data_IF_633192936044
#
_entry.id   IF_633192936044
#
_cell.length_a   1.000
_cell.length_b   1.000
_cell.length_c   1.000
_cell.angle_alpha   90.00
_cell.angle_beta   90.00
_cell.angle_gamma   90.00
#
_symmetry.space_group_name_H-M   'P 1'
#
loop_
_entity.id
_entity.type
_entity.pdbx_description
1 polymer ?
#
# COMPACT_ATOMS: atom_id res chain seq x y z
N UNK A 1 34.44 10.69 63.71
CA UNK A 1 35.67 10.67 62.77
C UNK A 1 35.46 10.58 61.34
N UNK A 2 34.71 11.70 60.51
CA UNK A 2 34.81 11.57 59.10
C UNK A 2 36.44 12.23 58.30
N UNK A 3 36.70 10.97 58.00
CA UNK A 3 38.13 11.02 57.09
C UNK A 3 37.85 11.82 56.21
N UNK A 4 38.13 12.95 56.00
CA UNK A 4 38.02 13.66 54.32
C UNK A 4 38.79 13.23 53.76
N UNK A 5 38.42 12.51 53.02
CA UNK A 5 39.35 11.84 51.71
C UNK A 5 40.05 12.87 50.81
N UNK A 6 41.20 13.67 51.09
CA UNK A 6 41.52 14.55 50.43
C UNK A 6 41.55 13.68 48.66
N UNK A 7 41.16 14.78 47.77
CA UNK A 7 40.95 14.41 46.78
C UNK A 7 42.19 14.59 45.71
N UNK A 8 42.61 13.72 45.15
CA UNK A 8 43.69 13.83 44.55
C UNK A 8 44.13 14.66 43.43
N UNK A 9 45.40 15.30 42.52
CA UNK A 9 44.71 15.60 41.40
C UNK A 9 44.20 14.92 40.13
N UNK A 10 44.84 14.09 40.40
CA UNK A 10 44.66 12.60 39.27
C UNK A 10 42.97 12.53 39.64
N UNK A 11 42.49 12.39 40.79
CA UNK A 11 40.93 12.20 40.53
C UNK A 11 39.79 13.41 40.10
N UNK A 12 40.78 14.36 39.98
CA UNK A 12 40.04 15.60 39.50
C UNK A 12 39.95 15.64 38.06
N UNK A 13 41.28 15.44 37.32
CA UNK A 13 41.36 15.07 36.18
C UNK A 13 40.05 13.82 35.22
N UNK A 14 40.00 12.76 36.15
CA UNK A 14 39.30 11.99 35.66
C UNK A 14 37.77 12.05 35.78
N UNK A 15 37.46 13.03 36.88
CA UNK A 15 35.92 13.40 37.11
C UNK A 15 35.83 14.84 35.82
N UNK A 16 36.35 15.29 35.48
CA UNK A 16 36.62 16.45 34.60
C UNK A 16 36.50 15.68 33.06
N UNK A 17 37.12 14.40 32.91
CA UNK A 17 37.22 13.68 31.94
C UNK A 17 35.69 13.10 31.74
N UNK A 18 34.87 12.67 32.74
CA UNK A 18 33.99 12.21 32.89
C UNK A 18 32.61 12.87 32.61
N UNK A 19 32.74 13.93 33.23
CA UNK A 19 31.71 15.13 33.10
C UNK A 19 31.99 15.77 31.46
N UNK A 20 32.78 15.94 30.78
CA UNK A 20 32.74 16.03 29.73
C UNK A 20 32.40 14.90 28.48
N UNK A 21 32.85 13.69 28.47
CA UNK A 21 32.17 12.59 27.85
C UNK A 21 30.69 12.24 28.34
N UNK A 22 30.01 13.00 29.54
CA UNK A 22 29.00 12.67 29.96
C UNK A 22 27.52 14.19 28.98
N UNK A 23 28.61 15.03 29.31
CA UNK A 23 28.21 16.44 28.12
C UNK A 23 28.11 16.29 26.55
N UNK A 24 29.42 15.14 26.51
CA UNK A 24 28.92 15.22 24.58
C UNK A 24 28.21 14.09 24.37
N UNK A 25 28.10 12.93 24.94
CA UNK A 25 26.81 12.06 25.09
C UNK A 25 25.34 12.70 24.95
N UNK A 26 25.31 13.26 25.74
CA UNK A 26 23.98 13.97 25.99
C UNK A 26 23.61 15.17 24.97
N UNK A 27 24.36 15.49 24.42
CA UNK A 27 24.15 16.56 23.29
C UNK A 27 24.05 15.78 22.16
N UNK A 28 24.64 14.67 21.94
CA UNK A 28 24.53 13.73 20.33
C UNK A 28 23.02 13.10 20.36
N UNK A 29 22.89 12.85 22.10
CA UNK A 29 21.18 12.13 22.00
C UNK A 29 20.45 13.43 21.84
N UNK A 30 20.42 14.07 22.67
CA UNK A 30 19.89 15.19 22.34
C UNK A 30 19.88 15.89 20.78
N UNK A 31 20.32 16.00 20.06
CA UNK A 31 20.51 16.27 18.71
C UNK A 31 19.91 15.11 17.79
N UNK A 32 20.11 13.33 17.83
CA UNK A 32 19.69 12.40 17.59
C UNK A 32 17.93 12.21 17.60
N UNK A 33 17.43 12.94 18.87
CA UNK A 33 15.96 12.88 19.12
C UNK A 33 15.57 14.33 18.21
N UNK A 34 16.46 15.52 18.82
CA UNK A 34 15.79 16.43 17.39
C UNK A 34 15.63 16.03 15.88
N UNK A 35 15.98 15.18 15.39
CA UNK A 35 15.62 14.93 14.24
C UNK A 35 15.42 13.44 14.10
N UNK A 36 15.00 12.86 15.15
CA UNK A 36 13.61 12.01 15.24
C UNK A 36 12.31 12.61 14.91
N UNK A 37 12.31 13.47 15.65
CA UNK A 37 11.47 14.86 15.47
C UNK A 37 10.83 14.83 14.80
N UNK A 38 11.50 15.90 13.97
CA UNK A 38 11.87 16.58 12.70
C UNK A 38 11.52 15.68 11.44
N UNK A 39 11.50 14.80 11.42
CA UNK A 39 11.17 13.27 10.45
C UNK A 39 9.86 12.70 10.78
N UNK A 40 9.89 12.56 11.75
CA UNK A 40 8.16 12.73 11.95
C UNK A 40 7.23 13.65 11.68
N UNK A 41 7.61 15.10 12.21
CA UNK A 41 6.79 16.36 11.68
C UNK A 41 6.48 16.25 10.12
N UNK A 42 8.01 15.53 9.23
CA UNK A 42 7.71 15.77 7.69
C UNK A 42 7.10 14.47 7.61
N UNK A 43 7.09 13.32 7.75
CA UNK A 43 5.64 12.60 7.71
C UNK A 43 4.74 12.63 7.86
N UNK A 44 4.30 13.45 8.86
CA UNK A 44 2.94 13.56 9.01
C UNK A 44 2.08 14.75 7.24
N UNK A 45 3.00 15.55 7.12
CA UNK A 45 3.28 16.14 5.86
C UNK A 45 2.70 15.13 5.00
N UNK A 46 1.69 14.14 4.88
CA UNK A 46 1.98 13.04 3.75
C UNK A 46 1.28 13.82 2.08
N UNK A 47 0.57 14.65 2.10
CA UNK A 47 0.37 15.45 0.83
C UNK A 47 0.27 16.97 0.94
N UNK A 48 0.48 18.06 0.17
CA UNK A 48 0.23 19.13 -0.10
C UNK A 48 -0.58 19.05 -0.75
N UNK A 49 -2.47 18.80 -0.25
CA UNK A 49 -3.14 18.71 -1.25
C UNK A 49 -3.83 19.97 -1.77
N UNK A 50 -3.62 20.08 -2.99
CA UNK A 50 -3.87 21.19 -3.97
C UNK A 50 -5.26 21.27 -4.42
N UNK A 51 -6.51 20.32 -4.02
CA UNK A 51 -7.91 20.37 -4.29
C UNK A 51 -8.52 19.49 -3.36
N UNK A 52 -9.74 20.12 -2.54
CA UNK A 52 -10.45 19.77 -1.96
C UNK A 52 -11.40 18.77 -2.68
N UNK A 53 -10.95 17.39 -1.92
CA UNK A 53 -11.59 16.15 -2.38
C UNK A 53 -13.34 16.37 -1.55
N UNK A 54 -14.29 15.37 -2.33
CA UNK A 54 -15.74 15.66 -1.99
C UNK A 54 -15.68 14.35 -1.05
N UNK A 55 -16.10 14.21 0.13
CA UNK A 55 -16.78 13.11 0.59
C UNK A 55 -16.96 12.23 -0.15
N UNK A 56 -16.92 10.90 0.18
CA UNK A 56 -17.03 9.50 -1.11
C UNK A 56 -17.32 9.69 -2.32
N UNK A 57 -15.82 10.56 -2.50
CA UNK A 57 -15.42 10.72 -3.89
C UNK A 57 -15.27 9.26 -4.49
N UNK A 58 -15.84 8.70 -5.34
CA UNK A 58 -15.30 7.93 -6.29
C UNK A 58 -14.66 7.31 -7.51
N UNK A 59 -14.33 8.36 -8.40
CA UNK A 59 -13.70 8.94 -9.49
C UNK A 59 -11.95 8.99 -9.16
N UNK A 60 -11.24 7.96 -9.21
CA UNK A 60 -10.34 8.23 -9.25
C UNK A 60 -8.98 9.23 -9.64
N UNK A 61 -9.72 10.14 -10.86
CA UNK A 61 -9.25 10.80 -11.72
C UNK A 61 -9.08 12.56 -10.71
N UNK A 62 -9.75 12.13 -9.94
CA UNK A 62 -9.78 13.44 -9.43
C UNK A 62 -8.92 13.27 -8.04
N UNK A 63 -8.47 12.55 -7.40
CA UNK A 63 -8.10 12.02 -6.65
C UNK A 63 -6.31 11.93 -7.27
N UNK A 64 -6.09 11.83 -8.46
CA UNK A 64 -4.92 12.21 -9.06
C UNK A 64 -4.51 13.59 -9.42
N UNK A 65 -4.79 14.42 -9.24
CA UNK A 65 -4.36 15.91 -8.80
C UNK A 65 -3.77 16.07 -7.46
N UNK A 66 -3.81 15.56 -6.30
CA UNK A 66 -3.40 15.50 -5.51
C UNK A 66 -2.20 14.10 -5.04
N UNK A 67 -2.78 12.80 -6.05
CA UNK A 67 -1.63 11.81 -5.43
C UNK A 67 -1.43 10.77 -7.42
N UNK A 68 -0.72 12.26 -7.74
CA UNK A 68 -0.35 11.80 -9.15
C UNK A 68 0.90 10.18 -9.43
N UNK A 69 1.24 10.11 -8.77
CA UNK A 69 2.51 9.05 -9.01
C UNK A 69 1.51 7.55 -8.41
N UNK A 70 0.31 8.05 -7.58
CA UNK A 70 -0.18 6.76 -6.65
C UNK A 70 -1.36 6.58 -7.96
N UNK A 71 -1.89 7.42 -8.73
CA UNK A 71 -2.78 7.48 -9.67
C UNK A 71 -2.13 6.74 -11.15
N UNK A 72 -0.95 7.02 -11.90
CA UNK A 72 0.14 6.28 -12.35
C UNK A 72 0.27 5.18 -12.40
N UNK A 73 0.68 4.35 -10.80
CA UNK A 73 0.71 3.07 -10.43
C UNK A 73 -0.45 2.66 -10.45
N UNK A 74 -1.68 2.85 -10.21
CA UNK A 74 -2.92 2.16 -10.48
C UNK A 74 -3.29 2.16 -12.17
N UNK A 75 -2.85 3.50 -12.93
CA UNK A 75 -2.71 3.43 -14.23
C UNK A 75 -2.04 2.14 -14.89
N UNK A 76 -0.97 1.95 -14.11
CA UNK A 76 -0.09 0.74 -14.64
C UNK A 76 -0.92 -1.00 -14.75
N UNK A 77 -2.16 -0.83 -14.38
CA UNK A 77 -3.24 -1.71 -14.30
C UNK A 77 -3.83 -1.81 -15.16
N UNK A 78 -3.98 -1.02 -15.98
CA UNK A 78 -4.42 -1.40 -17.55
C UNK A 78 -3.46 -2.36 -18.45
N UNK A 79 -2.33 -2.09 -18.33
CA UNK A 79 -1.51 -3.35 -19.18
C UNK A 79 -1.71 -4.21 -18.78
N UNK A 80 -1.53 -5.25 -20.19
CA UNK A 80 -1.34 -6.47 -20.25
C UNK A 80 -0.47 -7.12 -20.05
N UNK A 81 0.46 -7.59 -19.11
CA UNK A 81 1.83 -7.58 -18.86
C UNK A 81 1.94 -9.39 -19.46
N UNK A 82 1.37 -10.15 -19.96
CA UNK A 82 1.47 -11.17 -20.45
C UNK A 82 1.09 -12.36 -19.48
N UNK A 83 1.33 -13.54 -19.50
CA UNK A 83 1.48 -14.75 -19.19
C UNK A 83 2.69 -15.33 -18.40
N UNK A 84 2.30 -15.60 -17.36
CA UNK A 84 3.28 -16.28 -16.38
C UNK A 84 3.19 -17.64 -16.52
N UNK A 85 4.12 -18.47 -15.86
CA UNK A 85 3.72 -20.26 -15.54
C UNK A 85 2.25 -20.84 -15.04
N UNK A 86 1.81 -20.00 -13.95
CA UNK A 86 0.35 -20.48 -13.34
C UNK A 86 -0.71 -19.00 -13.90
N UNK A 87 -0.79 -18.44 -14.31
CA UNK A 87 -1.45 -17.34 -14.19
C UNK A 87 -1.06 -16.20 -15.24
N UNK A 88 -1.20 -14.79 -14.73
CA UNK A 88 -0.46 -13.62 -15.33
C UNK A 88 -1.76 -12.47 -15.73
N UNK A 89 -1.81 -11.50 -16.67
CA UNK A 89 -2.53 -10.58 -17.04
C UNK A 89 -3.11 -10.42 -18.33
N UNK A 90 -2.92 -11.92 -18.73
CA UNK A 90 -3.35 -12.16 -20.19
C UNK A 90 -5.22 -12.63 -20.11
N UNK A 91 -5.98 -13.12 -20.37
CA UNK A 91 -7.32 -12.90 -20.27
C UNK A 91 -7.42 -14.19 -21.07
N UNK A 92 -6.67 -15.13 -20.83
CA UNK A 92 -7.39 -16.37 -21.21
C UNK A 92 -8.61 -17.46 -20.88
N UNK A 93 -9.05 -18.37 -21.58
CA UNK A 93 -9.85 -19.57 -20.76
C UNK A 93 -9.63 -20.41 -19.91
N UNK A 94 -9.26 -20.29 -18.90
CA UNK A 94 -9.62 -21.77 -17.86
C UNK A 94 -9.76 -22.85 -18.17
N UNK A 95 -11.44 -22.42 -18.48
CA UNK A 95 -11.91 -23.78 -19.39
C UNK A 95 -11.53 -24.63 -20.70
N UNK A 96 -10.68 -24.01 -21.17
CA UNK A 96 -10.06 -24.48 -22.46
C UNK A 96 -8.63 -25.02 -21.93
N UNK A 97 -8.10 -25.02 -21.03
CA UNK A 97 -6.93 -24.74 -20.53
C UNK A 97 -7.25 -26.27 -19.68
N UNK A 98 -8.23 -26.14 -18.58
CA UNK A 98 -8.47 -27.27 -17.65
C UNK A 98 -10.08 -27.98 -18.05
N UNK A 99 -10.35 -28.52 -19.15
CA UNK A 99 -11.45 -28.99 -19.38
C UNK A 99 -11.96 -30.17 -18.18
N UNK A 100 -11.44 -29.97 -17.35
CA UNK A 100 -12.00 -30.94 -16.32
C UNK A 100 -12.70 -29.86 -15.51
N UNK A 101 -12.35 -28.31 -15.17
CA UNK A 101 -12.90 -27.37 -14.75
C UNK A 101 -14.88 -26.88 -15.50
N UNK A 102 -14.94 -27.55 -17.34
CA UNK A 102 -16.36 -27.58 -17.87
C UNK A 102 -17.07 -28.62 -16.41
N UNK A 103 -16.54 -29.40 -16.72
CA UNK A 103 -17.41 -30.57 -15.73
C UNK A 103 -17.45 -30.47 -14.58
N UNK A 104 -16.75 -29.89 -13.87
CA UNK A 104 -16.84 -29.98 -12.40
C UNK A 104 -18.05 -28.54 -12.42
N UNK A 105 -18.26 -27.55 -12.93
CA UNK A 105 -19.09 -26.67 -13.30
C UNK A 105 -19.84 -26.73 -13.64
N UNK A 106 -20.66 -28.47 -14.03
CA UNK A 106 -21.85 -28.87 -14.70
C UNK A 106 -23.17 -27.80 -14.25
N UNK A 107 -23.74 -27.50 -14.72
CA UNK A 107 -25.21 -26.62 -14.53
C UNK A 107 -24.59 -25.58 -13.61
N UNK A 108 -23.95 -24.85 -13.61
CA UNK A 108 -23.30 -23.59 -12.81
C UNK A 108 -22.61 -22.57 -13.98
N UNK A 109 -23.28 -21.35 -13.93
CA UNK A 109 -22.40 -20.23 -14.90
C UNK A 109 -20.76 -20.15 -15.16
N UNK A 110 -20.23 -20.86 -14.28
CA UNK A 110 -18.73 -20.72 -14.40
C UNK A 110 -18.59 -22.01 -15.26
N UNK A 111 -19.37 -22.65 -15.74
CA UNK A 111 -18.88 -23.63 -16.93
C UNK A 111 -18.89 -23.18 -18.34
N UNK A 112 -19.91 -21.96 -18.53
CA UNK A 112 -19.74 -20.82 -19.81
C UNK A 112 -18.78 -20.04 -19.95
N UNK A 113 -18.19 -18.90 -18.84
CA UNK A 113 -17.21 -18.63 -18.85
C UNK A 113 -16.61 -18.34 -17.53
N UNK A 114 -15.37 -18.37 -17.71
CA UNK A 114 -14.24 -18.68 -16.70
C UNK A 114 -12.50 -17.96 -16.97
N UNK A 115 -12.55 -17.40 -16.91
CA UNK A 115 -10.96 -16.42 -17.62
C UNK A 115 -9.92 -15.99 -16.71
N UNK A 116 -9.06 -16.38 -16.61
CA UNK A 116 -7.71 -15.64 -15.96
C UNK A 116 -8.46 -13.76 -15.86
N UNK A 117 -7.80 -14.02 -14.04
CA UNK A 117 -7.54 -12.14 -13.81
C UNK A 117 -7.20 -11.44 -14.56
N UNK A 118 -7.25 -10.09 -14.34
CA UNK A 118 -6.94 -8.74 -14.52
C UNK A 118 -6.64 -7.77 -13.88
N UNK A 119 -5.68 -6.84 -14.18
CA UNK A 119 -5.74 -5.69 -13.34
C UNK A 119 -6.84 -5.12 -13.55
N UNK A 120 -6.76 -4.42 -11.86
CA UNK A 120 -8.04 -4.25 -11.20
C UNK A 120 -8.96 -2.80 -12.53
N UNK A 121 -8.04 -1.93 -12.99
CA UNK A 121 -8.35 -1.00 -14.03
C UNK A 121 -9.86 -1.55 -14.85
N UNK A 122 -9.95 -3.17 -14.99
CA UNK A 122 -10.69 -4.33 -15.90
C UNK A 122 -11.33 -4.28 -15.03
N UNK A 123 -11.39 -4.24 -14.11
CA UNK A 123 -12.51 -5.16 -12.84
C UNK A 123 -14.56 -4.81 -13.45
N UNK A 124 -14.17 -3.75 -13.72
CA UNK A 124 -15.95 -3.67 -13.93
C UNK A 124 -15.85 -3.86 -15.58
N UNK A 125 -15.35 -3.77 -16.58
CA UNK A 125 -15.71 -4.05 -18.04
C UNK A 125 -15.91 -5.67 -17.79
N UNK A 126 -15.00 -6.10 -17.02
CA UNK A 126 -14.92 -7.76 -17.20
C UNK A 126 -16.17 -8.35 -16.40
N UNK A 127 -16.56 -7.67 -15.35
CA UNK A 127 -18.45 -8.30 -14.54
C UNK A 127 -19.10 -7.82 -15.57
N UNK A 128 -18.85 -6.79 -16.55
CA UNK A 128 -20.06 -6.35 -17.31
C UNK A 128 -19.83 -7.45 -18.55
N UNK A 129 -18.51 -7.66 -19.33
CA UNK A 129 -18.45 -8.53 -20.48
C UNK A 129 -18.94 -10.30 -20.53
N UNK A 130 -18.21 -10.44 -18.41
CA UNK A 130 -19.01 -12.09 -18.81
C UNK A 130 -19.77 -12.25 -19.30
N UNK A 131 -19.77 -13.62 -19.42
CA UNK A 131 -20.96 -14.67 -20.08
C UNK A 131 -21.72 -15.35 -19.38
N UNK A 132 -21.40 -15.14 -17.83
CA UNK A 132 -21.53 -16.14 -16.99
C UNK A 132 -23.01 -15.40 -16.29
N UNK A 133 -23.19 -14.67 -16.86
CA UNK A 133 -24.48 -13.78 -15.98
C UNK A 133 -25.94 -14.33 -17.15
N UNK A 134 -25.57 -14.32 -18.57
CA UNK A 134 -26.50 -14.16 -19.35
C UNK A 134 -27.28 -13.04 -19.31
N UNK A 135 -27.11 -12.18 -19.54
CA UNK A 135 -27.53 -11.09 -19.16
C UNK A 135 -28.86 -10.17 -18.19
N UNK A 136 -28.72 -11.53 -17.37
CA UNK A 136 -29.37 -11.20 -15.79
C UNK A 136 -27.97 -11.00 -14.72
N UNK A 137 -27.91 -9.60 -14.57
CA UNK A 137 -26.34 -9.13 -13.96
C UNK A 137 -27.21 -8.91 -12.34
N UNK A 138 -27.33 -9.47 -11.24
CA UNK A 138 -27.60 -8.85 -9.82
C UNK A 138 -26.81 -8.06 -9.80
N UNK A 139 -27.57 -7.41 -8.57
CA UNK A 139 -26.57 -6.18 -7.99
C UNK A 139 -25.51 -6.48 -7.11
N UNK A 140 -25.39 -7.36 -6.46
CA UNK A 140 -24.86 -8.32 -5.23
C UNK A 140 -23.89 -8.43 -6.11
N UNK A 141 -23.31 -8.34 -7.60
CA UNK A 141 -22.43 -8.83 -8.55
C UNK A 141 -21.02 -7.54 -8.50
N UNK A 142 -22.07 -6.41 -7.94
CA UNK A 142 -20.96 -5.31 -8.43
C UNK A 142 -20.91 -4.87 -6.93
N UNK A 143 -21.22 -5.75 -5.82
CA UNK A 143 -20.79 -4.81 -4.35
C UNK A 143 -18.88 -5.06 -4.48
N UNK A 144 -18.36 -5.85 -5.24
CA UNK A 144 -16.88 -5.75 -5.19
C UNK A 144 -15.84 -5.19 -6.57
N UNK A 145 -17.24 -4.51 -7.25
CA UNK A 145 -16.28 -4.33 -8.72
C UNK A 145 -16.55 -2.50 -8.94
N UNK A 146 -16.74 -2.15 -8.08
CA UNK A 146 -17.09 -0.05 -8.41
C UNK A 146 -17.42 0.46 -6.94
N UNK A 147 -16.20 1.39 -6.99
CA UNK A 147 -16.56 2.67 -5.88
C UNK A 147 -17.72 3.24 -5.06
N UNK A 148 -18.95 2.70 -6.16
CA UNK A 148 -20.19 3.87 -5.87
C UNK A 148 -20.84 2.41 -4.93
N UNK A 149 -20.51 1.31 -4.58
CA UNK A 149 -21.13 0.75 -4.01
C UNK A 149 -20.20 0.84 -2.18
N UNK A 150 -21.05 0.79 -1.17
CA UNK A 150 -20.19 0.81 0.18
C UNK A 150 -19.93 -0.36 0.39
#
# INVERSE_FOLDING_TARGET
MARLRFISSKQIVIYWCIFIFAMVLSSVVAALYGKMIERKQEAKQHSIKFVEIAQDEPDSAVWAKNFPHQFESLSMTKETLGRTKYGGSEQFQRLDENPRLKRLFTCYPFSIDYKEDRGHFHALEDAIATKRLAGKKPGTCMTCKGSQIP
#
